data_IF_340486106787
#
_entry.id   IF_340486106787
#
_cell.length_a   1.000
_cell.length_b   1.000
_cell.length_c   1.000
_cell.angle_alpha   90.00
_cell.angle_beta   90.00
_cell.angle_gamma   90.00
#
_symmetry.space_group_name_H-M   'P 1'
#
loop_
_entity.id
_entity.type
_entity.pdbx_description
1 polymer ?
#
# COMPACT_ATOMS: atom_id res chain seq x y z
N UNK A 1 -7.32 25.88 -11.75
CA UNK A 1 -7.79 24.84 -10.37
C UNK A 1 -6.92 23.51 -11.51
N UNK A 2 -7.78 23.23 -12.47
CA UNK A 2 -7.77 21.91 -12.95
C UNK A 2 -5.83 21.29 -13.69
N UNK A 3 -5.53 22.75 -14.50
CA UNK A 3 -4.06 22.77 -14.61
C UNK A 3 -3.15 22.74 -13.69
N UNK A 4 -3.33 23.16 -12.46
CA UNK A 4 -2.67 23.05 -11.26
C UNK A 4 -2.63 22.07 -10.41
N UNK A 5 -3.59 21.09 -10.81
CA UNK A 5 -3.76 19.49 -10.43
C UNK A 5 -2.79 18.99 -10.96
N UNK A 6 -3.33 19.22 -12.43
CA UNK A 6 -2.31 18.35 -13.40
C UNK A 6 -0.97 18.73 -13.09
N UNK A 7 -0.50 19.57 -13.42
CA UNK A 7 1.05 20.39 -13.20
C UNK A 7 1.79 19.37 -11.70
N UNK A 8 0.95 19.69 -10.06
CA UNK A 8 1.27 19.09 -9.06
C UNK A 8 1.57 17.48 -9.20
N UNK A 9 0.95 16.47 -10.12
CA UNK A 9 1.10 15.40 -10.37
C UNK A 9 2.06 15.23 -11.11
N UNK A 10 2.60 16.17 -12.05
CA UNK A 10 3.63 16.12 -12.80
C UNK A 10 5.00 16.38 -12.08
N UNK A 11 4.87 17.02 -11.38
CA UNK A 11 6.31 17.80 -10.07
C UNK A 11 6.22 16.99 -8.96
N UNK A 12 5.23 16.36 -8.99
CA UNK A 12 5.17 14.69 -7.73
C UNK A 12 6.16 14.00 -8.69
N UNK A 13 5.66 13.52 -9.76
CA UNK A 13 6.16 12.42 -10.88
C UNK A 13 7.96 12.48 -10.82
N UNK A 14 7.72 14.19 -10.66
CA UNK A 14 9.39 14.09 -10.60
C UNK A 14 10.34 14.36 -9.08
N UNK A 15 9.47 14.05 -8.14
CA UNK A 15 9.99 13.61 -7.29
C UNK A 15 10.40 15.31 -6.46
N UNK A 16 9.61 16.48 -7.07
CA UNK A 16 9.48 17.54 -6.80
C UNK A 16 8.52 18.05 -5.93
N UNK A 17 8.93 17.59 -4.81
CA UNK A 17 7.77 17.64 -3.81
C UNK A 17 7.33 19.05 -3.03
N UNK A 18 8.44 19.83 -3.33
CA UNK A 18 7.96 21.17 -2.59
C UNK A 18 7.26 21.94 -4.13
N UNK A 19 7.57 21.90 -5.37
CA UNK A 19 6.67 22.49 -6.33
C UNK A 19 5.43 21.82 -6.41
N UNK A 20 5.08 20.15 -6.36
CA UNK A 20 4.07 19.99 -6.14
C UNK A 20 3.06 20.39 -5.36
N UNK A 21 3.91 20.41 -3.68
CA UNK A 21 2.51 21.13 -2.99
C UNK A 21 2.22 22.35 -2.94
N UNK A 22 3.27 22.89 -3.43
CA UNK A 22 2.93 24.35 -4.02
C UNK A 22 1.53 24.78 -5.07
N UNK A 23 1.56 23.62 -5.74
CA UNK A 23 0.63 23.11 -6.82
C UNK A 23 -0.30 22.96 -6.38
N UNK A 24 -0.79 21.97 -5.55
CA UNK A 24 -2.03 21.65 -5.38
C UNK A 24 -2.31 22.31 -4.26
N UNK A 25 -1.50 23.06 -2.94
CA UNK A 25 -1.95 24.16 -2.71
C UNK A 25 -2.80 25.28 -3.07
N UNK A 26 -2.45 25.67 -4.05
CA UNK A 26 -2.95 26.92 -5.11
C UNK A 26 -3.87 26.34 -5.87
N UNK A 27 -4.30 24.81 -6.03
CA UNK A 27 -5.40 24.74 -6.83
C UNK A 27 -6.70 24.66 -5.77
N UNK A 28 -6.15 24.60 -4.71
CA UNK A 28 -6.85 24.46 -3.89
C UNK A 28 -7.91 25.65 -3.28
N UNK A 29 -6.95 26.49 -3.35
CA UNK A 29 -7.21 28.22 -3.36
C UNK A 29 -8.42 28.35 -3.86
N UNK A 30 -8.29 28.06 -5.23
CA UNK A 30 -8.77 28.45 -6.33
C UNK A 30 -10.28 27.90 -6.62
N UNK A 31 -10.61 26.78 -5.67
CA UNK A 31 -11.39 25.95 -6.14
C UNK A 31 -12.44 26.34 -5.14
N UNK A 32 -13.49 26.45 -5.08
CA UNK A 32 -14.93 27.14 -3.93
C UNK A 32 -15.34 25.20 -3.78
N UNK A 33 -15.55 25.53 -2.33
CA UNK A 33 -16.00 24.67 -1.68
C UNK A 33 -17.88 24.28 -2.03
N UNK A 34 -18.36 25.56 -2.36
CA UNK A 34 -19.92 25.63 -2.64
C UNK A 34 -20.49 24.80 -3.30
N UNK A 35 -19.34 23.93 -4.35
CA UNK A 35 -20.16 23.12 -6.05
C UNK A 35 -19.62 21.59 -5.30
N UNK A 36 -20.69 20.48 -5.54
CA UNK A 36 -20.20 19.61 -5.31
C UNK A 36 -18.63 18.67 -6.29
N UNK A 37 -18.58 19.40 -7.20
CA UNK A 37 -17.57 18.96 -8.71
C UNK A 37 -16.22 19.41 -7.52
N UNK A 38 -16.66 20.53 -6.91
CA UNK A 38 -14.97 21.15 -6.43
C UNK A 38 -14.75 20.56 -5.06
N UNK A 39 -15.68 20.10 -4.82
CA UNK A 39 -15.90 19.51 -3.34
C UNK A 39 -14.79 17.75 -3.53
N UNK A 40 -15.14 17.11 -4.31
CA UNK A 40 -14.48 15.84 -4.67
C UNK A 40 -13.23 16.35 -5.19
N UNK A 41 -12.76 17.20 -6.09
CA UNK A 41 -11.62 17.99 -6.29
C UNK A 41 -10.87 18.23 -5.46
N UNK A 42 -10.83 18.83 -4.47
CA UNK A 42 -10.41 19.07 -3.35
C UNK A 42 -10.24 18.20 -2.57
N UNK A 43 -11.09 17.20 -2.01
CA UNK A 43 -10.72 15.87 -1.59
C UNK A 43 -9.64 14.64 -1.95
N UNK A 44 -9.49 14.56 -3.18
CA UNK A 44 -8.20 14.22 -4.07
C UNK A 44 -7.21 14.88 -3.74
N UNK A 45 -7.17 16.48 -4.35
CA UNK A 45 -5.78 17.14 -3.81
C UNK A 45 -5.52 17.22 -2.36
N UNK A 46 -6.62 17.47 -1.41
CA UNK A 46 -5.85 17.19 0.21
C UNK A 46 -5.30 15.88 0.56
N UNK A 47 -5.76 14.32 -0.49
CA UNK A 47 -4.73 13.22 -0.26
C UNK A 47 -3.60 13.37 -1.34
N UNK A 48 -3.66 14.30 -2.31
CA UNK A 48 -2.38 14.28 -2.74
C UNK A 48 -1.43 14.90 -2.20
N UNK A 49 -1.52 16.23 -1.46
CA UNK A 49 -0.79 16.53 -0.76
C UNK A 49 -0.49 16.30 0.48
N UNK A 50 -1.22 14.74 1.29
CA UNK A 50 -0.91 14.41 1.90
C UNK A 50 0.24 13.39 1.18
N UNK A 51 0.21 12.60 0.20
CA UNK A 51 1.24 12.08 -0.02
C UNK A 51 2.49 12.77 -0.93
N UNK A 52 2.53 14.22 -0.66
CA UNK A 52 3.57 14.80 -0.81
C UNK A 52 4.41 15.15 0.50
N UNK A 53 3.70 15.38 1.34
CA UNK A 53 4.18 15.62 2.98
C UNK A 53 5.00 13.85 3.72
N UNK A 54 3.99 12.88 3.06
CA UNK A 54 4.38 11.66 3.11
C UNK A 54 5.45 11.60 2.94
N UNK A 55 6.08 11.79 1.67
CA UNK A 55 7.19 11.55 0.77
C UNK A 55 8.47 12.66 1.54
N UNK A 56 8.57 13.92 1.84
CA UNK A 56 8.86 14.62 2.60
C UNK A 56 9.38 14.10 4.24
N UNK A 57 8.74 13.13 4.74
CA UNK A 57 8.76 12.42 6.13
C UNK A 57 7.91 13.71 7.28
N UNK A 58 7.51 14.25 7.01
CA UNK A 58 6.40 15.42 7.49
C UNK A 58 4.99 14.45 7.75
N UNK A 59 5.18 12.95 8.62
CA UNK A 59 4.06 12.23 9.02
C UNK A 59 2.62 12.73 9.54
N UNK A 60 2.61 13.59 10.81
CA UNK A 60 2.20 14.53 11.31
C UNK A 60 1.06 15.42 10.58
N UNK A 61 1.89 16.03 8.78
CA UNK A 61 1.01 17.27 8.64
C UNK A 61 0.47 15.90 7.79
N UNK A 62 0.97 15.24 7.22
CA UNK A 62 0.44 14.43 6.16
C UNK A 62 -1.03 13.65 6.08
N UNK A 63 -1.01 13.29 7.78
CA UNK A 63 -2.15 12.37 8.40
C UNK A 63 -3.56 14.01 8.77
N UNK A 64 -3.16 14.74 8.89
CA UNK A 64 -4.49 15.97 9.09
C UNK A 64 -4.60 16.22 7.54
N UNK A 65 -3.74 16.38 6.44
CA UNK A 65 -4.16 16.05 5.31
C UNK A 65 -5.46 15.44 4.16
N UNK A 66 -4.79 13.63 5.09
CA UNK A 66 -5.66 12.35 4.41
C UNK A 66 -6.73 12.43 5.50
N UNK A 67 -6.98 13.24 6.73
CA UNK A 67 -8.30 12.93 7.54
C UNK A 67 -9.18 13.95 6.66
N UNK A 68 -8.86 14.88 6.78
CA UNK A 68 -9.48 16.32 6.07
C UNK A 68 -9.93 15.18 4.37
N UNK A 69 -9.16 15.20 3.61
CA UNK A 69 -9.69 14.23 2.45
C UNK A 69 -10.84 13.22 2.57
N UNK A 70 -10.70 12.54 3.81
CA UNK A 70 -11.18 11.19 3.95
C UNK A 70 -12.73 11.80 4.44
N UNK A 71 -12.98 13.31 5.36
CA UNK A 71 -13.74 13.46 5.82
C UNK A 71 -14.72 13.74 4.35
N UNK A 72 -13.85 14.28 3.52
CA UNK A 72 -14.78 14.99 2.72
C UNK A 72 -15.01 13.94 1.72
N UNK A 73 -14.76 12.71 1.52
CA UNK A 73 -15.15 11.66 0.80
C UNK A 73 -16.13 10.63 1.15
N UNK A 74 -16.25 10.93 2.58
CA UNK A 74 -17.09 9.71 3.11
C UNK A 74 -18.93 10.00 2.57
N UNK A 75 -18.88 11.25 2.55
CA UNK A 75 -20.81 11.76 2.49
C UNK A 75 -20.82 11.10 1.20
N UNK A 76 -19.83 11.30 0.45
CA UNK A 76 -20.20 10.70 -1.12
C UNK A 76 -20.37 8.74 -1.05
N UNK A 77 -19.88 8.22 -0.03
CA UNK A 77 -19.95 7.08 0.01
C UNK A 77 -21.75 6.58 0.02
N UNK A 78 -21.93 7.66 1.25
CA UNK A 78 -23.38 7.04 2.18
C UNK A 78 -24.40 7.46 0.87
N UNK A 79 -24.52 9.10 0.76
CA UNK A 79 -25.55 9.23 -0.49
C UNK A 79 -24.98 8.52 -1.77
N UNK A 80 -24.42 7.11 -2.00
CA UNK A 80 -24.30 6.24 -3.43
C UNK A 80 -24.27 6.98 -4.15
N UNK A 81 -23.42 7.92 -4.15
CA UNK A 81 -23.78 8.84 -5.79
C UNK A 81 -22.15 8.24 -6.30
N UNK A 82 -22.00 7.82 -7.36
CA UNK A 82 -21.14 7.39 -7.83
C UNK A 82 -20.39 6.51 -6.95
N UNK A 83 -20.95 5.60 -6.30
CA UNK A 83 -20.33 4.97 -5.30
C UNK A 83 -18.85 3.86 -5.19
N UNK A 84 -18.87 3.55 -6.68
CA UNK A 84 -17.86 2.77 -6.59
C UNK A 84 -16.35 4.11 -6.88
N UNK A 85 -16.62 4.79 -7.41
CA UNK A 85 -15.70 6.02 -7.38
C UNK A 85 -15.24 6.58 -5.87
N UNK A 86 -16.23 6.67 -5.03
CA UNK A 86 -16.60 7.07 -3.65
C UNK A 86 -15.77 6.09 -2.89
N UNK A 87 -15.94 4.66 -3.03
CA UNK A 87 -15.42 3.47 -2.34
C UNK A 87 -13.82 3.59 -2.51
N UNK A 88 -13.70 3.58 -3.86
CA UNK A 88 -12.16 3.44 -4.69
C UNK A 88 -11.26 4.70 -3.66
N UNK A 89 -11.69 5.74 -3.98
CA UNK A 89 -11.23 7.41 -3.56
C UNK A 89 -10.61 7.32 -1.92
N UNK A 90 -11.85 6.21 -1.61
CA UNK A 90 -11.31 6.49 0.67
C UNK A 90 -11.01 5.33 0.70
N UNK A 91 -10.68 4.43 0.01
CA UNK A 91 -10.55 3.04 0.35
C UNK A 91 -8.89 3.75 0.36
N UNK A 92 -8.52 4.37 -1.14
CA UNK A 92 -7.21 4.80 -1.33
C UNK A 92 -6.38 5.78 0.19
N UNK A 93 -7.27 6.70 0.29
CA UNK A 93 -7.59 7.56 1.32
C UNK A 93 -7.10 6.91 2.87
N UNK A 94 -7.64 5.40 3.08
CA UNK A 94 -7.46 5.04 4.79
C UNK A 94 -6.29 3.84 4.08
N UNK A 95 -6.14 4.13 2.52
CA UNK A 95 -4.42 2.54 2.98
C UNK A 95 -3.13 3.79 2.97
N UNK A 96 -3.52 5.09 2.58
CA UNK A 96 -2.36 6.01 2.98
C UNK A 96 -2.03 6.60 4.54
N UNK A 97 -3.50 6.56 4.91
CA UNK A 97 -4.07 6.66 6.78
C UNK A 97 -2.89 5.42 7.46
N UNK A 98 -3.65 4.07 7.08
CA UNK A 98 -2.62 3.33 7.63
C UNK A 98 -1.07 2.87 7.67
N UNK A 99 -0.51 3.51 6.58
CA UNK A 99 0.95 3.62 6.05
C UNK A 99 1.47 4.74 6.92
N UNK A 100 1.07 5.88 7.22
CA UNK A 100 0.87 6.87 8.07
C UNK A 100 1.10 6.37 9.37
N UNK A 101 0.21 5.66 9.95
CA UNK A 101 0.25 5.79 11.55
C UNK A 101 1.51 4.98 11.56
N UNK A 102 1.41 4.03 10.58
CA UNK A 102 2.33 2.58 11.29
C UNK A 102 3.88 3.61 10.73
N UNK A 103 4.11 4.56 10.10
CA UNK A 103 5.39 5.53 10.36
C UNK A 103 5.58 6.51 11.43
N UNK A 104 4.69 7.12 12.09
CA UNK A 104 4.05 7.37 13.36
C UNK A 104 4.44 6.45 14.77
N UNK A 105 4.73 4.89 14.11
CA UNK A 105 4.44 4.10 15.05
C UNK A 105 3.00 3.44 15.79
N UNK A 106 2.02 4.49 15.40
CA UNK A 106 0.87 4.62 16.28
C UNK A 106 0.21 3.02 15.71
N UNK A 107 0.90 1.69 15.93
CA UNK A 107 0.43 0.93 16.04
C UNK A 107 -1.24 -0.03 16.35
N UNK A 108 -1.76 1.19 17.21
CA UNK A 108 -3.30 0.57 17.64
C UNK A 108 -3.83 1.19 16.66
N UNK A 109 -3.82 2.04 16.01
CA UNK A 109 -4.53 2.67 14.65
C UNK A 109 -4.43 2.37 13.25
N UNK A 110 -2.95 1.89 13.27
CA UNK A 110 -2.50 1.26 11.75
C UNK A 110 -3.60 0.27 11.48
N UNK A 111 -3.27 -0.61 11.99
CA UNK A 111 -4.32 -1.84 11.57
C UNK A 111 -5.87 -1.33 11.12
N UNK A 112 -6.31 -0.72 12.80
CA UNK A 112 -8.06 -0.26 12.42
C UNK A 112 -8.09 0.20 11.11
N UNK A 113 -7.61 0.91 10.37
CA UNK A 113 -7.86 1.93 9.20
C UNK A 113 -7.77 1.09 7.91
N UNK A 114 -6.46 0.10 7.98
CA UNK A 114 -6.84 -0.77 6.95
C UNK A 114 -8.03 -1.86 6.98
N UNK A 115 -8.49 -2.40 8.23
CA UNK A 115 -9.77 -3.08 8.48
C UNK A 115 -10.73 -2.20 7.88
N UNK A 116 -10.99 -0.95 8.39
CA UNK A 116 -12.00 -0.04 8.18
C UNK A 116 -12.14 0.12 6.02
N UNK A 117 -10.73 0.14 5.66
CA UNK A 117 -10.39 0.06 4.29
C UNK A 117 -10.89 -1.22 3.73
N UNK A 118 -10.48 -2.28 4.20
CA UNK A 118 -11.31 -3.35 3.39
C UNK A 118 -12.59 -3.88 3.65
N UNK A 119 -13.33 -3.30 4.55
CA UNK A 119 -14.46 -3.40 4.80
C UNK A 119 -15.84 -2.26 3.60
N UNK A 120 -15.00 -1.13 3.86
CA UNK A 120 -15.51 -0.44 2.83
C UNK A 120 -15.06 -0.79 1.34
N UNK A 121 -14.14 -1.60 1.00
CA UNK A 121 -13.85 -1.98 -0.34
C UNK A 121 -14.81 -3.24 -0.65
N UNK A 122 -14.75 -4.20 0.22
CA UNK A 122 -15.11 -5.30 0.18
C UNK A 122 -16.83 -4.97 0.12
N UNK A 123 -17.13 -4.05 0.51
CA UNK A 123 -18.60 -3.67 0.30
C UNK A 123 -19.45 -3.55 -1.38
N UNK A 124 -18.23 -3.19 -2.45
CA UNK A 124 -18.63 -2.81 -3.54
C UNK A 124 -17.39 -3.98 -4.94
N UNK A 125 -16.53 -3.92 -3.90
CA UNK A 125 -15.48 -4.37 -5.11
C UNK A 125 -15.16 -6.24 -4.73
N UNK A 126 -15.36 -7.09 -5.69
CA UNK A 126 -14.64 -8.43 -5.99
C UNK A 126 -13.45 -8.34 -5.24
N UNK A 127 -13.31 -9.52 -4.19
CA UNK A 127 -12.23 -9.85 -3.36
C UNK A 127 -10.98 -9.88 -4.63
N UNK A 128 -10.81 -10.05 -5.59
CA UNK A 128 -9.69 -10.36 -6.41
C UNK A 128 -9.48 -8.74 -6.62
N UNK A 129 -10.10 -7.90 -6.57
CA UNK A 129 -10.33 -6.01 -7.06
C UNK A 129 -8.29 -5.43 -6.58
N UNK A 130 -7.87 -4.88 -7.59
CA UNK A 130 -6.54 -4.91 -6.82
C UNK A 130 -6.43 -3.76 -5.69
N UNK A 131 -7.30 -2.73 -5.39
CA UNK A 131 -7.80 -2.23 -4.27
C UNK A 131 -7.59 -2.95 -3.06
N UNK A 132 -8.69 -4.15 -3.23
CA UNK A 132 -8.34 -5.06 -2.01
C UNK A 132 -7.55 -5.96 -1.40
N UNK A 133 -7.01 -6.37 -2.75
CA UNK A 133 -5.99 -7.22 -2.79
C UNK A 133 -4.44 -6.61 -1.79
N UNK A 134 -4.20 -5.33 -2.16
CA UNK A 134 -3.31 -4.06 -1.78
C UNK A 134 -3.41 -3.80 -0.01
N UNK A 135 -4.66 -3.39 0.08
CA UNK A 135 -5.35 -3.56 1.94
C UNK A 135 -5.47 -4.75 2.49
N UNK A 136 -5.27 -6.26 2.04
CA UNK A 136 -4.73 -7.59 2.67
C UNK A 136 -3.67 -6.93 2.81
N UNK A 137 -2.46 -7.29 2.05
CA UNK A 137 -1.32 -7.31 1.87
C UNK A 137 -0.71 -6.34 2.91
N UNK A 138 -1.39 -4.79 3.03
CA UNK A 138 -0.79 -4.25 3.97
C UNK A 138 -1.34 -4.11 5.56
N UNK A 139 -2.58 -4.50 5.51
CA UNK A 139 -3.09 -5.35 6.82
C UNK A 139 -2.03 -6.16 7.65
N UNK A 140 -1.57 -7.28 6.74
CA UNK A 140 -0.89 -8.43 6.77
C UNK A 140 0.39 -8.22 7.37
N UNK A 141 0.89 -6.97 6.60
CA UNK A 141 2.49 -6.40 6.57
C UNK A 141 2.20 -5.59 8.55
N UNK A 142 1.51 -4.59 8.50
CA UNK A 142 1.02 -4.00 9.68
C UNK A 142 0.87 -5.20 10.86
N UNK A 143 -0.01 -5.91 10.66
CA UNK A 143 0.02 -7.14 11.45
C UNK A 143 1.53 -8.28 12.21
N UNK A 144 2.42 -8.72 11.20
CA UNK A 144 3.95 -8.76 11.27
C UNK A 144 4.25 -8.00 12.32
N UNK A 145 4.62 -6.74 11.94
CA UNK A 145 5.16 -5.75 12.48
C UNK A 145 4.96 -5.27 14.09
N UNK A 146 3.50 -6.10 14.01
CA UNK A 146 3.06 -5.28 15.77
C UNK A 146 3.07 -6.61 16.45
N UNK A 147 3.67 -8.21 15.96
CA UNK A 147 4.39 -9.49 16.30
C UNK A 147 2.49 -10.39 15.99
N UNK A 148 1.76 -10.38 15.32
CA UNK A 148 0.67 -11.43 15.38
C UNK A 148 0.84 -12.10 14.08
N UNK A 149 2.14 -12.65 13.66
CA UNK A 149 2.56 -13.03 12.82
C UNK A 149 1.75 -13.89 12.53
N UNK A 150 1.24 -14.95 12.85
CA UNK A 150 0.08 -16.21 12.61
C UNK A 150 -0.86 -15.80 11.90
N UNK A 151 -1.59 -14.03 12.73
CA UNK A 151 -2.52 -13.75 11.75
C UNK A 151 -2.19 -12.90 10.46
N UNK A 152 -0.52 -12.59 9.92
CA UNK A 152 -0.30 -11.76 8.69
C UNK A 152 -0.08 -12.99 8.33
N UNK A 153 0.18 -14.47 8.24
CA UNK A 153 0.76 -15.80 7.66
C UNK A 153 -0.93 -15.99 6.82
N UNK A 154 -2.09 -15.94 7.91
CA UNK A 154 -3.40 -16.11 7.47
C UNK A 154 -3.67 -15.22 6.14
N UNK A 155 -3.63 -13.87 6.44
CA UNK A 155 -3.87 -12.91 5.30
C UNK A 155 -3.23 -12.84 4.14
N UNK A 156 -2.21 -13.20 4.76
CA UNK A 156 -1.08 -13.27 2.74
C UNK A 156 -0.86 -14.34 2.21
N UNK A 157 -1.38 -16.05 2.73
CA UNK A 157 -2.22 -17.02 2.07
C UNK A 157 -3.44 -17.08 1.69
N UNK A 158 -4.46 -16.29 2.20
CA UNK A 158 -5.60 -15.90 1.27
C UNK A 158 -5.55 -14.79 0.33
N UNK A 159 -4.70 -13.87 0.77
CA UNK A 159 -4.12 -13.22 -1.04
C UNK A 159 -3.63 -13.82 -1.62
N UNK A 160 -2.62 -14.43 -1.75
CA UNK A 160 -2.00 -15.15 -2.94
C UNK A 160 -2.84 -16.47 -3.58
N UNK A 161 -3.71 -17.08 -2.75
CA UNK A 161 -4.90 -17.62 -3.20
C UNK A 161 -5.79 -16.96 -4.58
N UNK A 162 -6.04 -15.97 -3.59
CA UNK A 162 -6.50 -15.15 -4.53
C UNK A 162 -6.55 -14.61 -5.94
N UNK A 163 -4.95 -14.22 -5.64
CA UNK A 163 -3.86 -13.89 -6.39
C UNK A 163 -3.76 -14.66 -7.74
N UNK A 164 -3.46 -15.86 -7.69
CA UNK A 164 -2.95 -17.31 -8.20
C UNK A 164 -4.29 -17.47 -8.87
N UNK A 165 -5.94 -17.53 -8.77
CA UNK A 165 -7.09 -17.84 -8.81
C UNK A 165 -7.18 -16.85 -10.11
N UNK A 166 -6.67 -15.34 -9.84
CA UNK A 166 -7.04 -14.32 -10.81
C UNK A 166 -6.48 -14.32 -11.87
N UNK A 167 -4.81 -13.77 -11.49
CA UNK A 167 -3.71 -13.79 -12.16
C UNK A 167 -2.56 -14.69 -12.92
N UNK A 168 -2.56 -15.82 -12.43
CA UNK A 168 -1.99 -16.79 -12.36
C UNK A 168 -0.70 -16.78 -11.48
N UNK A 169 -0.43 -18.07 -11.01
CA UNK A 169 0.98 -18.32 -10.11
C UNK A 169 2.77 -17.35 -10.15
N UNK A 170 2.66 -16.99 -11.62
CA UNK A 170 3.63 -15.80 -11.66
C UNK A 170 3.35 -14.40 -11.99
N UNK A 171 2.46 -13.79 -11.19
CA UNK A 171 2.24 -12.61 -10.91
C UNK A 171 2.50 -11.83 -10.42
N UNK A 172 3.53 -10.59 -10.85
CA UNK A 172 4.21 -9.83 -9.92
C UNK A 172 3.67 -9.59 -8.67
N UNK A 173 2.00 -9.32 -8.53
CA UNK A 173 1.27 -9.38 -7.09
C UNK A 173 1.40 -10.15 -6.26
N UNK A 174 1.60 -11.74 -6.98
CA UNK A 174 1.71 -12.89 -6.20
C UNK A 174 2.97 -12.90 -5.32
N UNK A 175 4.37 -12.45 -6.37
CA UNK A 175 5.75 -12.84 -6.20
C UNK A 175 5.73 -11.40 -5.47
N UNK A 176 5.54 -10.33 -4.88
CA UNK A 176 5.67 -9.35 -4.01
C UNK A 176 5.38 -10.15 -2.60
N UNK A 177 3.76 -10.74 -2.57
CA UNK A 177 2.98 -11.19 -1.21
C UNK A 177 4.19 -12.31 -0.86
N UNK A 178 4.51 -13.39 -2.16
CA UNK A 178 5.36 -14.18 -1.46
C UNK A 178 7.16 -14.07 -0.93
N UNK A 179 7.56 -12.55 -1.37
CA UNK A 179 8.20 -12.01 -0.72
C UNK A 179 8.35 -11.80 0.74
N UNK A 180 7.05 -11.25 0.83
CA UNK A 180 6.84 -10.71 2.33
C UNK A 180 6.65 -11.98 3.02
N UNK A 181 5.78 -13.19 2.41
CA UNK A 181 5.41 -14.27 3.23
C UNK A 181 6.97 -14.97 3.92
N UNK A 182 7.94 -15.13 2.75
CA UNK A 182 9.28 -15.13 2.91
C UNK A 182 10.13 -14.93 4.03
N UNK A 183 9.60 -13.25 4.00
CA UNK A 183 10.50 -12.52 5.07
C UNK A 183 9.99 -12.83 6.21
N UNK A 184 8.62 -12.89 6.49
CA UNK A 184 8.03 -13.13 7.83
C UNK A 184 8.21 -14.40 8.57
N UNK A 185 8.58 -15.61 7.82
CA UNK A 185 8.95 -16.76 7.80
C UNK A 185 10.71 -16.50 8.36
N UNK A 186 11.06 -15.97 8.33
CA UNK A 186 12.61 -15.38 8.65
C UNK A 186 12.73 -14.69 9.98
N UNK A 187 11.08 -14.04 10.20
CA UNK A 187 11.89 -13.15 11.73
C UNK A 187 11.35 -14.42 12.45
N UNK A 188 10.45 -15.52 11.69
CA UNK A 188 9.99 -16.69 12.77
C UNK A 188 11.14 -18.01 13.03
N UNK A 189 12.37 -17.35 12.21
CA UNK A 189 13.24 -18.73 12.11
C UNK A 189 12.86 -19.58 11.72
N UNK A 190 11.87 -19.76 10.53
CA UNK A 190 11.60 -20.99 10.01
C UNK A 190 11.94 -21.33 8.16
N UNK A 191 13.73 -20.92 8.56
CA UNK A 191 14.50 -20.69 7.20
C UNK A 191 13.56 -21.56 6.64
N UNK A 192 13.34 -23.06 6.67
CA UNK A 192 13.12 -23.59 5.39
C UNK A 192 12.03 -23.21 4.56
N UNK A 193 10.97 -22.82 5.37
CA UNK A 193 9.50 -22.29 4.37
C UNK A 193 9.98 -20.91 3.83
N UNK A 194 10.60 -20.20 4.48
CA UNK A 194 11.74 -18.85 3.95
C UNK A 194 12.35 -18.79 2.54
N UNK A 195 13.18 -20.37 2.66
CA UNK A 195 14.05 -20.32 1.79
C UNK A 195 12.82 -20.89 0.17
N UNK A 196 11.86 -22.01 0.65
CA UNK A 196 10.46 -21.87 -0.86
C UNK A 196 10.16 -20.84 -1.23
N UNK A 197 9.64 -20.00 -0.42
CA UNK A 197 9.37 -18.92 -0.54
C UNK A 197 10.39 -17.90 -1.71
N UNK A 198 11.45 -17.84 -1.13
CA UNK A 198 12.72 -16.71 -1.81
C UNK A 198 13.00 -17.50 -2.67
N UNK A 199 12.78 -18.75 -2.88
CA UNK A 199 13.92 -19.34 -4.73
C UNK A 199 12.49 -19.51 -5.65
N UNK A 200 11.59 -18.81 -5.21
CA UNK A 200 10.11 -18.83 -6.28
C UNK A 200 10.46 -17.78 -6.83
N UNK A 201 10.62 -16.74 -5.98
CA UNK A 201 10.41 -15.45 -6.36
C UNK A 201 11.78 -15.18 -6.88
N UNK A 202 13.15 -15.78 -6.84
CA UNK A 202 14.18 -15.07 -7.24
C UNK A 202 14.12 -16.21 -8.62
N UNK A 203 13.68 -17.61 -8.98
CA UNK A 203 13.59 -17.86 -10.52
C UNK A 203 12.80 -16.73 -11.60
N UNK A 204 11.55 -16.82 -10.73
CA UNK A 204 10.92 -15.40 -11.47
C UNK A 204 11.37 -14.17 -11.25
N UNK A 205 12.06 -13.87 -10.97
CA UNK A 205 12.76 -12.40 -10.92
C UNK A 205 14.09 -12.45 -12.32
N UNK A 206 14.59 -13.74 -11.91
CA UNK A 206 15.51 -13.83 -13.43
C UNK A 206 14.84 -14.43 -14.43
N UNK A 207 13.79 -14.58 -14.71
CA UNK A 207 12.87 -14.22 -16.06
C UNK A 207 12.54 -13.11 -16.51
N UNK A 208 12.08 -12.44 -15.38
CA UNK A 208 11.94 -11.50 -15.91
C UNK A 208 12.51 -10.09 -15.98
N UNK A 209 13.87 -9.96 -15.40
CA UNK A 209 14.93 -8.80 -15.09
C UNK A 209 15.99 -9.17 -15.29
N UNK A 210 16.83 -8.37 -16.41
CA UNK A 210 18.10 -8.48 -16.42
C UNK A 210 19.14 -8.79 -15.31
N UNK A 211 20.27 -9.35 -15.84
CA UNK A 211 21.15 -9.81 -15.05
C UNK A 211 21.50 -8.91 -13.76
N UNK A 212 21.90 -7.98 -14.06
CA UNK A 212 22.58 -6.44 -13.32
C UNK A 212 20.98 -6.24 -12.45
N UNK A 213 20.11 -6.55 -12.49
CA UNK A 213 19.02 -5.79 -12.11
C UNK A 213 18.92 -5.56 -10.09
N UNK A 214 19.37 -4.61 -9.18
CA UNK A 214 19.66 -4.51 -7.66
C UNK A 214 18.65 -5.30 -7.15
N UNK A 215 17.46 -5.47 -7.73
CA UNK A 215 16.78 -6.38 -6.75
C UNK A 215 16.59 -8.09 -6.81
N UNK A 216 17.26 -8.33 -8.12
CA UNK A 216 17.55 -9.99 -8.42
C UNK A 216 18.58 -10.35 -7.62
N UNK A 217 20.10 -9.19 -7.57
CA UNK A 217 20.88 -9.04 -6.30
C UNK A 217 20.59 -9.59 -4.82
N UNK A 218 19.69 -8.30 -4.09
CA UNK A 218 19.39 -8.66 -3.04
C UNK A 218 18.58 -9.74 -2.85
N UNK A 219 17.33 -10.46 -3.82
CA UNK A 219 16.80 -11.93 -3.44
C UNK A 219 17.82 -12.70 -3.44
N UNK A 220 19.29 -12.47 -3.88
CA UNK A 220 19.79 -13.97 -4.42
C UNK A 220 20.77 -13.73 -2.93
N UNK A 221 21.22 -12.74 -2.81
CA UNK A 221 22.16 -12.46 -1.13
C UNK A 221 21.13 -12.95 -0.14
N UNK A 222 19.65 -12.48 -0.17
CA UNK A 222 18.91 -12.94 0.69
C UNK A 222 18.82 -14.88 1.25
N UNK A 223 18.49 -15.40 -0.39
CA UNK A 223 18.70 -16.93 -0.49
C UNK A 223 19.74 -17.48 0.31
N UNK A 224 21.23 -16.96 0.03
CA UNK A 224 22.21 -17.19 0.15
C UNK A 224 22.49 -16.89 1.78
N UNK A 225 21.87 -16.04 2.58
CA UNK A 225 21.93 -15.91 3.79
C UNK A 225 21.07 -17.11 4.59
N UNK A 226 19.78 -16.76 3.85
CA UNK A 226 18.64 -17.93 4.67
C UNK A 226 19.38 -19.48 4.60
N UNK A 227 20.22 -20.19 3.64
CA UNK A 227 20.95 -21.35 3.15
C UNK A 227 21.69 -21.37 4.36
N UNK A 228 22.83 -20.04 5.05
CA UNK A 228 23.76 -20.47 5.78
C UNK A 228 23.13 -20.58 6.91
N UNK A 229 21.67 -19.87 7.34
CA UNK A 229 21.01 -20.03 8.84
C UNK A 229 20.77 -21.68 8.90
N UNK A 230 20.38 -22.00 7.77
CA UNK A 230 19.86 -23.31 8.08
C UNK A 230 20.80 -24.56 8.03
N UNK A 231 21.88 -24.55 7.58
CA UNK A 231 23.34 -25.21 7.90
C UNK A 231 23.66 -25.64 9.03
N UNK A 232 23.80 -24.01 9.76
CA UNK A 232 24.06 -23.46 11.02
C UNK A 232 22.91 -24.69 12.57
N UNK A 233 21.70 -24.24 11.78
CA UNK A 233 20.37 -24.89 12.67
C UNK A 233 20.45 -26.77 12.65
N UNK A 234 21.42 -26.64 11.62
CA UNK A 234 21.18 -27.96 11.93
C UNK A 234 22.24 -29.18 11.82
N UNK A 235 23.32 -28.51 11.84
CA UNK A 235 24.59 -29.24 12.76
C UNK A 235 24.60 -29.32 14.20
#
# INVERSE_FOLDING_TARGET
AISLAGRGLVEFGLNDFDASLNSFRCAVKILNQNTSKHYVMIAKLENNIGCGLFQQSKFQEALKHFTTSLDMQRPSVEGHIRREVAVFDCGVTLTNLGKTYLMIKDYEMAPYVYEEALLLQTSTFAKNHSSVLRTLGSLAFVKSVIGEGKAALRLYRATTRVLVASHGEASQENMDIMALTGALYVEQQSYGEALKCFKVVLEWQKRQLPCDHPTLEKTALTVQRIEAMLEICTT
#
